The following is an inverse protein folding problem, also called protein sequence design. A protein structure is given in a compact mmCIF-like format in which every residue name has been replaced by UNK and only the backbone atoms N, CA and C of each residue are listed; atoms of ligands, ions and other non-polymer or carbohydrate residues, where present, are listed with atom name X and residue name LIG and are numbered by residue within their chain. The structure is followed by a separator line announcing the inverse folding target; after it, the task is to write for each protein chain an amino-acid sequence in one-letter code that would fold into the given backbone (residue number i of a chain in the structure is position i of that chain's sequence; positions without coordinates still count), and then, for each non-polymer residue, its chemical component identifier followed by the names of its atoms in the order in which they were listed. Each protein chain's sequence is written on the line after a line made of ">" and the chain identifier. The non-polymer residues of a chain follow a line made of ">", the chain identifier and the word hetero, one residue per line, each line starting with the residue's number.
data_IF_397450070209
#
_entry.id   IF_397450070209
#
_cell.length_a   1.000
_cell.length_b   1.000
_cell.length_c   1.000
_cell.angle_alpha   90.00
_cell.angle_beta   90.00
_cell.angle_gamma   90.00
#
_symmetry.space_group_name_H-M   'P 1'
#
loop_
_entity.id
_entity.type
_entity.pdbx_description
1 polymer ?
#
# COMPACT_ATOMS: atom_id res chain seq x y z
N UNK A 1 -37.78 -18.68 -18.73
CA UNK A 1 -37.26 -19.28 -17.04
C UNK A 1 -35.80 -18.11 -17.28
N UNK A 2 -36.51 -16.79 -16.25
CA UNK A 2 -35.18 -15.80 -16.42
C UNK A 2 -34.19 -15.88 -15.36
N UNK A 3 -32.86 -16.04 -15.86
CA UNK A 3 -31.90 -16.51 -14.99
C UNK A 3 -31.52 -14.73 -14.31
N UNK A 4 -31.90 -14.59 -13.85
CA UNK A 4 -31.64 -13.53 -12.12
C UNK A 4 -30.12 -13.20 -12.40
N UNK A 5 -29.20 -13.03 -13.05
CA UNK A 5 -27.64 -12.73 -12.49
C UNK A 5 -27.76 -12.03 -11.17
N UNK A 6 -27.44 -12.78 -10.29
CA UNK A 6 -26.76 -12.00 -8.77
C UNK A 6 -25.44 -10.81 -8.91
N UNK A 7 -25.87 -9.58 -8.60
CA UNK A 7 -24.55 -8.26 -8.82
C UNK A 7 -23.70 -9.44 -7.64
N UNK A 8 -22.80 -9.99 -8.36
CA UNK A 8 -21.42 -10.24 -7.42
C UNK A 8 -20.83 -9.02 -7.75
N UNK A 9 -20.27 -8.12 -6.76
CA UNK A 9 -19.49 -6.75 -6.51
C UNK A 9 -17.94 -8.05 -6.51
N UNK A 10 -17.56 -8.04 -8.42
CA UNK A 10 -16.39 -8.49 -8.74
C UNK A 10 -15.44 -7.01 -8.35
N UNK A 11 -14.72 -7.33 -7.71
CA UNK A 11 -13.01 -6.20 -7.73
C UNK A 11 -12.49 -6.88 -8.64
N UNK A 12 -12.35 -6.84 -9.55
CA UNK A 12 -11.63 -7.14 -10.80
C UNK A 12 -10.38 -6.52 -10.87
N UNK A 13 -9.00 -6.96 -11.54
CA UNK A 13 -8.01 -6.01 -12.08
C UNK A 13 -8.65 -4.75 -12.41
N UNK A 14 -7.74 -3.59 -12.05
CA UNK A 14 -8.09 -1.93 -12.82
C UNK A 14 -8.18 -2.33 -14.72
N UNK A 15 -6.89 -3.08 -15.19
CA UNK A 15 -7.24 -3.75 -16.89
C UNK A 15 -8.02 -4.41 -16.85
N UNK A 16 -8.67 -5.73 -16.17
CA UNK A 16 -9.17 -6.48 -16.67
C UNK A 16 -10.85 -5.92 -16.75
N UNK A 17 -10.68 -5.12 -16.12
CA UNK A 17 -12.48 -3.79 -15.49
C UNK A 17 -12.27 -3.06 -16.73
N UNK A 18 -11.07 -2.27 -17.57
CA UNK A 18 -10.54 -1.64 -18.45
C UNK A 18 -11.16 -2.44 -19.98
N UNK A 19 -11.04 -3.73 -20.02
CA UNK A 19 -10.85 -4.81 -21.35
C UNK A 19 -12.22 -5.52 -21.14
N UNK A 20 -13.25 -5.38 -19.80
CA UNK A 20 -14.84 -5.54 -19.82
C UNK A 20 -15.42 -4.21 -20.52
N UNK A 21 -15.12 -3.34 -19.87
CA UNK A 21 -16.10 -2.10 -20.21
C UNK A 21 -15.33 -1.66 -22.37
N UNK A 22 -14.02 -1.77 -22.59
CA UNK A 22 -13.93 -1.73 -24.33
C UNK A 22 -14.26 -3.13 -24.76
N UNK A 23 -14.82 -4.14 -24.34
CA UNK A 23 -15.46 -5.13 -24.85
C UNK A 23 -17.21 -4.52 -24.90
N UNK A 24 -17.58 -4.41 -23.52
CA UNK A 24 -19.07 -3.32 -23.43
C UNK A 24 -19.02 -2.30 -24.58
N UNK A 25 -18.43 -1.39 -24.76
CA UNK A 25 -18.13 -0.48 -25.61
C UNK A 25 -18.24 -0.61 -27.27
N UNK A 26 -17.78 -1.73 -27.09
CA UNK A 26 -17.16 -2.32 -28.88
C UNK A 26 -16.74 -1.61 -29.72
N UNK A 27 -16.15 -0.16 -29.34
CA UNK A 27 -15.72 1.12 -30.38
C UNK A 27 -14.64 1.89 -29.70
N UNK A 28 -13.58 2.23 -29.94
CA UNK A 28 -12.61 2.88 -29.63
C UNK A 28 -13.32 3.55 -28.79
N UNK A 29 -12.63 3.86 -27.77
CA UNK A 29 -13.00 4.43 -26.18
C UNK A 29 -12.18 5.39 -25.57
N UNK A 30 -12.32 6.87 -24.81
CA UNK A 30 -11.31 7.67 -24.05
C UNK A 30 -11.33 6.79 -22.76
N UNK A 31 -10.07 7.74 -22.18
CA UNK A 31 -10.44 7.08 -20.85
C UNK A 31 -11.42 7.18 -19.51
N UNK A 32 -12.29 8.36 -20.28
CA UNK A 32 -13.48 8.67 -19.19
C UNK A 32 -14.98 7.61 -19.52
N UNK A 33 -14.98 7.40 -21.11
CA UNK A 33 -16.13 6.14 -21.33
C UNK A 33 -15.97 5.05 -20.59
N UNK A 34 -14.15 4.53 -20.89
CA UNK A 34 -13.94 3.69 -20.30
C UNK A 34 -14.48 3.43 -18.62
N UNK A 35 -13.98 4.45 -17.85
CA UNK A 35 -14.44 4.34 -16.11
C UNK A 35 -15.49 4.65 -16.31
N UNK A 36 -16.49 5.51 -16.87
CA UNK A 36 -18.00 5.61 -16.61
C UNK A 36 -18.65 4.17 -16.46
N UNK A 37 -18.16 3.35 -17.39
CA UNK A 37 -18.75 1.62 -17.77
C UNK A 37 -18.09 0.92 -16.37
N UNK A 38 -16.52 1.12 -16.35
CA UNK A 38 -16.20 0.48 -14.77
C UNK A 38 -16.81 0.87 -13.81
N UNK A 39 -17.44 2.30 -13.57
CA UNK A 39 -18.07 2.50 -12.27
C UNK A 39 -19.34 2.15 -12.52
N UNK A 40 -20.41 2.72 -13.58
CA UNK A 40 -21.20 1.72 -13.99
C UNK A 40 -21.32 0.58 -13.62
N UNK A 41 -20.54 -0.53 -13.82
CA UNK A 41 -20.79 -1.79 -13.39
C UNK A 41 -20.11 -2.37 -12.19
N UNK A 42 -19.19 -1.49 -11.72
CA UNK A 42 -18.98 -1.82 -9.92
C UNK A 42 -17.80 -2.37 -10.12
N UNK A 43 -16.98 -2.95 -11.43
CA UNK A 43 -15.80 -3.39 -11.57
C UNK A 43 -14.81 -3.52 -10.90
N UNK A 44 -14.47 -1.88 -10.56
CA UNK A 44 -13.56 -1.57 -9.85
C UNK A 44 -13.74 -0.24 -8.83
N UNK A 45 -13.20 -0.53 -7.35
CA UNK A 45 -13.37 0.60 -6.55
C UNK A 45 -11.97 1.24 -6.82
N UNK A 46 -12.08 2.65 -6.95
CA UNK A 46 -10.77 3.69 -6.59
C UNK A 46 -10.53 4.02 -5.11
N UNK A 47 -9.73 4.40 -4.72
CA UNK A 47 -9.46 4.87 -3.19
C UNK A 47 -8.38 6.36 -3.55
N UNK A 48 -8.93 6.89 -4.49
CA UNK A 48 -7.97 8.57 -5.13
C UNK A 48 -8.90 8.77 -5.86
N UNK A 49 -8.92 10.29 -5.57
CA UNK A 49 -9.33 11.20 -6.17
C UNK A 49 -9.09 11.12 -8.12
N UNK A 50 -7.93 10.79 -8.43
CA UNK A 50 -7.28 10.52 -9.90
C UNK A 50 -7.56 9.47 -10.46
N UNK A 51 -9.08 9.10 -10.40
CA UNK A 51 -9.26 7.78 -10.69
C UNK A 51 -8.85 7.08 -12.43
N UNK A 52 -9.04 8.98 -13.30
CA UNK A 52 -8.76 8.54 -14.54
C UNK A 52 -7.43 8.26 -14.61
N UNK A 53 -6.65 9.45 -13.73
CA UNK A 53 -4.91 8.79 -14.19
C UNK A 53 -4.33 7.32 -13.96
N UNK A 54 -5.28 7.05 -12.78
CA UNK A 54 -5.05 5.62 -12.33
C UNK A 54 -5.20 4.37 -13.39
N UNK A 55 -6.72 4.52 -13.93
CA UNK A 55 -7.14 3.82 -14.92
C UNK A 55 -6.66 4.05 -16.39
N UNK A 56 -5.73 5.19 -17.03
CA UNK A 56 -5.14 5.13 -17.71
C UNK A 56 -3.58 4.71 -17.45
N UNK A 57 -2.88 4.88 -16.74
CA UNK A 57 -2.30 4.23 -16.20
C UNK A 57 -1.61 2.72 -16.30
N UNK A 58 -2.53 1.76 -15.70
CA UNK A 58 -2.97 0.65 -15.60
C UNK A 58 -3.39 0.29 -17.19
N UNK A 59 -4.16 0.97 -17.80
CA UNK A 59 -4.50 0.17 -19.42
C UNK A 59 -2.73 0.25 -20.19
N UNK A 60 -2.32 1.70 -20.02
CA UNK A 60 -1.00 2.17 -20.92
C UNK A 60 0.26 0.88 -20.32
N UNK A 61 0.24 0.48 -19.00
CA UNK A 61 1.19 -0.90 -18.84
C UNK A 61 1.09 -2.00 -19.53
N UNK A 62 -0.65 -2.18 -19.91
CA UNK A 62 -0.80 -3.35 -20.71
C UNK A 62 -0.78 -2.93 -22.16
N UNK A 63 -0.21 -1.78 -22.84
CA UNK A 63 -0.39 -1.32 -24.00
C UNK A 63 0.67 -2.42 -24.67
N UNK A 64 0.14 -2.52 -26.04
CA UNK A 64 1.59 -2.96 -27.12
C UNK A 64 2.69 -2.14 -27.47
N UNK A 65 3.95 -2.95 -27.25
CA UNK A 65 4.91 -1.65 -27.36
C UNK A 65 5.39 -1.32 -26.02
N UNK A 66 4.84 -1.10 -24.79
CA UNK A 66 5.77 -0.50 -23.59
C UNK A 66 6.76 -1.57 -23.11
N UNK A 67 7.75 -0.70 -22.74
CA UNK A 67 9.05 -1.59 -22.87
C UNK A 67 9.55 -2.22 -21.48
N UNK A 68 8.12 -1.88 -20.60
CA UNK A 68 7.98 -3.08 -19.68
C UNK A 68 7.36 -4.37 -19.47
N UNK A 69 6.93 -4.75 -20.70
CA UNK A 69 5.56 -5.36 -20.84
C UNK A 69 6.46 -7.01 -21.54
N UNK A 70 7.03 -7.57 -21.41
CA UNK A 70 8.07 -8.41 -21.93
C UNK A 70 7.11 -9.86 -20.65
N UNK A 71 7.05 -9.67 -19.57
CA UNK A 71 6.51 -10.35 -19.09
C UNK A 71 5.03 -11.02 -18.51
N UNK A 72 3.85 -10.18 -18.82
CA UNK A 72 2.78 -10.69 -18.67
C UNK A 72 2.17 -11.56 -20.04
N UNK A 73 2.69 -12.02 -20.98
CA UNK A 73 2.32 -12.42 -22.45
C UNK A 73 0.37 -12.01 -22.72
N UNK A 74 0.19 -10.50 -22.12
CA UNK A 74 -1.21 -10.94 -22.12
C UNK A 74 -0.92 -8.73 -22.54
N UNK A 75 -1.01 -8.61 -24.17
CA UNK A 75 -0.67 -7.24 -24.35
C UNK A 75 -2.48 -7.07 -25.18
N UNK A 76 -3.23 -6.49 -24.24
CA UNK A 76 -4.62 -6.01 -24.69
C UNK A 76 -5.12 -4.51 -25.30
N UNK A 77 -4.19 -3.96 -25.23
CA UNK A 77 -4.95 -2.28 -25.61
C UNK A 77 -3.57 -1.63 -26.39
N UNK A 78 -4.68 -1.32 -27.93
CA UNK A 78 -3.85 -0.35 -28.73
C UNK A 78 -4.47 0.91 -28.18
N UNK A 79 -3.40 1.87 -28.26
CA UNK A 79 -3.93 3.67 -28.42
C UNK A 79 -4.04 3.77 -30.05
N UNK A 80 -4.93 4.67 -30.53
CA UNK A 80 -4.74 4.94 -31.45
C UNK A 80 -5.27 7.02 -30.96
N UNK A 81 -4.77 7.69 -31.01
CA UNK A 81 -4.78 9.10 -30.36
C UNK A 81 -5.09 9.06 -28.80
N UNK A 82 -6.39 9.74 -28.60
CA UNK A 82 -6.95 9.60 -27.23
C UNK A 82 -8.03 8.20 -26.68
N UNK A 83 -7.75 7.27 -27.41
CA UNK A 83 -8.91 6.29 -27.69
C UNK A 83 -8.00 4.84 -27.41
N UNK A 84 -8.71 4.11 -26.80
CA UNK A 84 -8.25 2.76 -26.56
C UNK A 84 -9.00 1.67 -27.58
N UNK A 85 -8.33 0.60 -27.97
CA UNK A 85 -8.83 -0.33 -28.82
C UNK A 85 -8.88 -1.59 -28.05
N UNK A 86 -9.24 -2.61 -27.80
CA UNK A 86 -8.60 -4.31 -27.82
C UNK A 86 -7.98 -5.12 -28.99
N UNK A 87 -7.28 -5.45 -28.51
CA UNK A 87 -5.95 -6.53 -29.60
C UNK A 87 -7.00 -7.88 -29.20
N UNK A 88 -7.05 -8.38 -30.57
CA UNK A 88 -7.36 -10.12 -30.21
C UNK A 88 -6.10 -10.86 -30.28
N UNK A 89 -5.97 -11.40 -29.37
CA UNK A 89 -4.86 -12.55 -28.99
C UNK A 89 -5.26 -13.51 -30.21
N UNK A 90 -4.64 -13.48 -31.57
CA UNK A 90 -4.24 -14.70 -32.40
C UNK A 90 -2.81 -14.95 -32.51
N UNK A 91 -2.75 -16.16 -31.96
CA UNK A 91 -0.97 -16.24 -31.81
C UNK A 91 -0.41 -16.36 -33.27
N UNK A 92 0.31 -15.41 -33.80
CA UNK A 92 1.11 -15.36 -34.76
C UNK A 92 2.69 -14.72 -34.26
N UNK A 93 3.32 -15.98 -34.26
CA UNK A 93 4.92 -15.61 -34.41
C UNK A 93 5.35 -14.82 -35.79
N UNK A 94 5.64 -14.21 -35.25
CA UNK A 94 6.72 -13.35 -36.52
C UNK A 94 7.67 -12.97 -36.16
N UNK A 95 8.99 -12.71 -36.61
CA UNK A 95 9.99 -11.61 -36.61
C UNK A 95 10.44 -11.45 -35.09
N UNK A 96 11.41 -11.59 -34.13
CA UNK A 96 12.62 -11.19 -33.42
C UNK A 96 13.10 -10.34 -34.36
N UNK A 97 13.57 -9.35 -34.10
CA UNK A 97 15.25 -8.62 -34.30
C UNK A 97 15.47 -7.73 -32.69
N UNK A 98 16.51 -8.07 -32.64
CA UNK A 98 17.58 -7.76 -31.43
C UNK A 98 17.48 -8.40 -30.08
N UNK A 99 18.22 -9.06 -29.72
CA UNK A 99 18.72 -9.19 -28.39
C UNK A 99 18.35 -7.88 -27.35
N UNK A 100 16.69 -8.52 -27.10
CA UNK A 100 16.87 -7.50 -25.89
C UNK A 100 17.06 -7.37 -24.79
N UNK A 101 18.39 -6.67 -24.84
CA UNK A 101 19.16 -7.13 -23.17
C UNK A 101 17.98 -6.79 -21.83
N UNK A 102 18.16 -7.20 -21.23
CA UNK A 102 16.93 -7.21 -19.91
C UNK A 102 17.50 -6.22 -19.28
N UNK A 103 16.56 -5.09 -18.67
CA UNK A 103 17.57 -3.82 -18.07
C UNK A 103 18.29 -4.34 -17.15
N UNK A 104 19.31 -4.43 -16.49
CA UNK A 104 19.69 -5.42 -15.42
C UNK A 104 18.87 -5.21 -13.86
N UNK A 105 18.53 -4.51 -13.62
CA UNK A 105 17.87 -4.34 -12.36
C UNK A 105 16.63 -5.81 -12.46
N UNK A 106 16.10 -6.47 -13.83
CA UNK A 106 15.18 -7.31 -13.49
C UNK A 106 15.98 -8.64 -13.20
N UNK A 107 16.88 -8.22 -13.89
CA UNK A 107 17.79 -9.88 -13.49
C UNK A 107 18.13 -9.42 -11.94
N UNK A 108 18.72 -8.79 -11.72
CA UNK A 108 18.64 -8.65 -10.23
C UNK A 108 17.63 -9.04 -9.46
N UNK A 109 16.64 -8.41 -9.70
CA UNK A 109 15.30 -8.63 -9.00
C UNK A 109 14.78 -10.33 -9.18
N UNK A 110 15.48 -11.57 -10.02
CA UNK A 110 15.28 -12.64 -10.02
C UNK A 110 16.07 -13.44 -9.00
N UNK A 111 17.11 -12.61 -9.10
CA UNK A 111 18.11 -13.13 -7.66
C UNK A 111 17.74 -12.96 -6.47
N UNK A 112 17.29 -11.54 -6.34
CA UNK A 112 16.75 -11.31 -4.83
C UNK A 112 15.65 -12.09 -4.62
N UNK A 113 15.08 -11.89 -5.37
CA UNK A 113 13.76 -13.49 -4.95
C UNK A 113 14.14 -14.49 -4.53
N UNK A 114 15.16 -14.76 -6.05
CA UNK A 114 15.66 -16.87 -5.12
C UNK A 114 16.33 -16.32 -3.80
N UNK A 115 17.58 -15.66 -3.19
CA UNK A 115 17.41 -15.17 -1.91
C UNK A 115 16.40 -14.95 -1.25
N UNK A 116 15.72 -14.57 -1.05
CA UNK A 116 14.28 -14.31 -0.43
C UNK A 116 13.38 -15.51 0.01
N UNK A 117 13.47 -16.25 -1.10
CA UNK A 117 13.16 -17.99 -1.34
C UNK A 117 13.78 -18.84 -0.60
N UNK A 118 15.59 -18.59 -0.30
CA UNK A 118 16.11 -19.23 0.09
C UNK A 118 15.78 -18.72 2.17
N UNK A 119 15.79 -18.05 1.98
CA UNK A 119 15.98 -17.33 3.29
C UNK A 119 14.30 -17.96 4.32
N UNK A 120 13.34 -17.84 3.39
CA UNK A 120 11.92 -18.54 3.19
C UNK A 120 12.08 -19.97 3.75
N UNK A 121 12.90 -20.85 3.26
CA UNK A 121 13.28 -22.15 3.18
C UNK A 121 14.18 -22.45 3.94
N UNK A 122 14.84 -21.57 4.71
CA UNK A 122 15.53 -22.07 5.75
C UNK A 122 14.51 -20.97 7.05
N UNK A 123 13.86 -21.04 6.88
CA UNK A 123 12.96 -20.48 8.17
C UNK A 123 13.45 -19.30 8.85
N UNK A 124 14.01 -17.90 7.90
CA UNK A 124 15.00 -17.15 8.70
C UNK A 124 14.07 -15.48 8.53
N UNK A 125 12.96 -15.89 7.55
CA UNK A 125 12.06 -14.66 7.03
C UNK A 125 11.27 -14.20 7.88
N UNK A 126 11.24 -13.03 8.61
CA UNK A 126 10.21 -12.39 8.50
C UNK A 126 9.47 -10.81 7.60
N UNK A 127 8.12 -10.78 8.23
CA UNK A 127 7.56 -9.46 7.01
C UNK A 127 7.36 -8.23 7.58
N UNK A 128 8.00 -7.38 7.19
CA UNK A 128 7.21 -6.06 7.54
C UNK A 128 6.50 -5.52 6.55
N UNK A 129 5.36 -4.76 7.36
CA UNK A 129 4.17 -4.51 5.83
C UNK A 129 3.19 -3.16 6.23
N UNK A 130 3.42 -2.69 5.48
CA UNK A 130 2.84 -1.14 5.82
C UNK A 130 1.60 -0.93 4.83
N UNK A 131 1.09 0.36 4.77
CA UNK A 131 -0.39 0.58 4.22
C UNK A 131 -0.48 -0.03 2.81
N UNK A 132 0.67 -0.20 2.19
CA UNK A 132 0.36 -0.69 0.61
C UNK A 132 -0.03 -1.90 0.31
N UNK A 133 0.00 -2.79 1.63
CA UNK A 133 -0.32 -4.33 1.26
C UNK A 133 -1.98 -3.94 1.14
N UNK A 134 -3.16 -3.19 2.54
CA UNK A 134 -3.80 -3.07 2.27
C UNK A 134 -4.94 -1.98 1.34
N UNK A 135 -4.29 -1.03 0.73
CA UNK A 135 -4.54 0.08 -0.15
C UNK A 135 -4.85 -1.31 -1.48
N UNK A 136 -4.63 -2.01 -1.84
CA UNK A 136 -4.99 -2.90 -2.74
C UNK A 136 -6.32 -3.89 -2.22
N UNK A 137 -6.60 -3.56 -1.43
CA UNK A 137 -8.31 -3.70 -0.71
C UNK A 137 -9.34 -2.71 -0.57
N UNK A 138 -9.10 -1.43 -1.06
CA UNK A 138 -9.60 -0.63 -0.68
C UNK A 138 -8.98 0.20 0.42
N UNK A 139 -8.39 0.24 1.36
CA UNK A 139 -7.82 0.87 2.21
C UNK A 139 -6.58 2.12 1.72
N UNK A 140 -7.23 3.21 2.38
CA UNK A 140 -6.61 4.45 2.54
C UNK A 140 -4.87 4.25 2.57
N UNK A 141 -4.22 5.11 1.82
CA UNK A 141 -3.08 5.50 1.98
C UNK A 141 -2.80 6.44 3.42
N UNK A 142 -2.03 6.55 3.88
CA UNK A 142 -1.52 7.73 4.83
C UNK A 142 -2.25 9.11 4.87
N UNK A 143 -1.77 9.62 3.68
CA UNK A 143 -2.12 10.60 3.11
C UNK A 143 -4.02 10.57 3.03
N UNK A 144 -3.95 9.79 2.40
CA UNK A 144 -5.67 9.67 2.45
C UNK A 144 -6.42 9.18 3.67
N UNK A 145 -5.77 9.04 4.35
CA UNK A 145 -6.41 8.54 5.92
C UNK A 145 -6.55 9.68 6.28
N UNK A 146 -5.61 10.66 6.02
CA UNK A 146 -5.85 12.06 7.05
C UNK A 146 -6.33 12.86 6.21
N UNK A 147 -6.86 12.37 4.87
CA UNK A 147 -7.91 13.50 4.11
C UNK A 147 -9.38 12.85 4.52
N UNK A 148 -9.44 12.09 4.93
CA UNK A 148 -10.44 11.11 5.78
C UNK A 148 -10.93 12.12 6.82
N UNK A 149 -10.03 12.15 8.00
CA UNK A 149 -9.93 12.53 9.08
C UNK A 149 -10.43 14.02 8.99
N UNK A 150 -10.14 14.80 8.06
CA UNK A 150 -11.04 16.03 8.11
C UNK A 150 -12.18 16.11 8.28
N UNK A 151 -12.85 15.18 7.81
CA UNK A 151 -14.24 15.62 8.40
C UNK A 151 -14.80 14.96 9.82
N UNK A 152 -13.84 14.61 10.19
CA UNK A 152 -13.85 14.03 12.01
C UNK A 152 -13.51 15.37 12.66
N UNK A 153 -12.52 16.49 12.24
CA UNK A 153 -11.80 17.80 12.82
C UNK A 153 -12.91 18.81 12.48
N UNK A 154 -13.72 18.73 11.51
CA UNK A 154 -14.88 19.90 11.33
C UNK A 154 -15.90 19.78 11.79
N UNK A 155 -16.48 18.40 12.23
CA UNK A 155 -17.42 18.07 13.20
C UNK A 155 -16.91 18.48 13.97
N UNK A 156 -15.95 17.97 14.66
CA UNK A 156 -15.47 18.30 16.22
C UNK A 156 -14.91 19.86 16.36
N UNK A 157 -14.72 20.67 15.28
CA UNK A 157 -15.25 22.37 15.19
C UNK A 157 -16.18 22.95 15.41
N UNK A 158 -16.84 22.02 14.90
CA UNK A 158 -18.62 22.57 15.01
C UNK A 158 -19.08 22.47 16.20
N UNK A 159 -18.71 21.15 17.01
CA UNK A 159 -19.52 21.32 18.19
C UNK A 159 -19.29 21.97 18.93
N UNK A 160 -20.73 22.14 19.71
CA UNK A 160 -20.51 23.34 20.59
C UNK A 160 -19.69 23.63 22.29
N UNK A 161 -19.15 22.05 22.47
CA UNK A 161 -18.12 21.65 23.14
C UNK A 161 -16.71 22.43 23.04
N UNK A 162 -16.53 22.60 21.87
CA UNK A 162 -15.14 22.95 21.48
C UNK A 162 -14.34 24.49 21.76
N UNK A 163 -15.98 25.20 21.60
CA UNK A 163 -15.79 26.64 21.96
C UNK A 163 -15.25 27.42 20.93
N UNK A 164 -14.75 27.19 19.65
CA UNK A 164 -14.48 27.95 18.61
C UNK A 164 -15.53 28.65 17.73
N UNK A 165 -15.55 29.50 17.44
CA UNK A 165 -16.36 30.58 16.10
C UNK A 165 -17.48 29.78 15.49
N UNK A 166 -16.87 28.68 14.67
CA UNK A 166 -17.45 27.62 13.89
C UNK A 166 -18.72 27.01 14.37
N UNK A 167 -18.67 27.07 15.75
CA UNK A 167 -19.84 26.01 16.68
C UNK A 167 -21.09 26.78 16.84
N UNK A 168 -21.22 28.32 16.48
CA UNK A 168 -22.28 29.11 16.35
C UNK A 168 -22.50 29.16 14.99
N UNK A 169 -21.77 28.88 13.79
CA UNK A 169 -22.59 29.16 12.45
C UNK A 169 -23.10 28.08 11.96
N UNK A 170 -24.36 28.12 11.24
CA UNK A 170 -25.21 27.37 10.28
C UNK A 170 -24.39 26.37 9.02
N UNK A 171 -23.96 25.54 9.19
CA UNK A 171 -23.24 24.80 8.24
C UNK A 171 -23.81 23.62 7.89
N UNK A 172 -24.24 23.65 6.09
CA UNK A 172 -24.77 23.11 5.69
C UNK A 172 -23.18 21.83 4.78
N UNK A 173 -24.31 21.03 4.24
CA UNK A 173 -23.42 19.41 3.85
C UNK A 173 -22.56 20.39 2.75
N UNK A 174 -22.71 20.82 2.03
CA UNK A 174 -21.62 21.42 0.57
C UNK A 174 -20.89 22.17 1.72
N UNK A 175 -20.76 23.35 2.62
CA UNK A 175 -19.71 24.24 3.60
C UNK A 175 -18.96 23.26 3.86
N UNK A 176 -19.27 22.01 4.43
CA UNK A 176 -18.20 20.81 5.47
C UNK A 176 -17.48 20.61 3.95
N UNK A 177 -18.35 19.86 2.77
CA UNK A 177 -16.88 19.55 1.86
C UNK A 177 -15.92 20.45 1.30
N UNK A 178 -16.56 21.57 1.32
CA UNK A 178 -15.41 22.84 0.78
C UNK A 178 -14.64 23.24 2.14
N UNK A 179 -15.55 23.10 3.55
CA UNK A 179 -14.13 23.14 4.78
C UNK A 179 -12.99 21.83 4.88
N UNK A 180 -13.42 20.83 3.98
CA UNK A 180 -12.77 19.59 4.52
C UNK A 180 -12.34 19.70 3.03
N UNK A 181 -11.98 20.55 2.13
CA UNK A 181 -11.11 20.87 1.39
C UNK A 181 -10.22 21.47 1.14
N UNK A 182 -10.94 22.89 1.94
CA UNK A 182 -9.49 24.21 2.06
C UNK A 182 -8.53 23.26 3.33
N UNK A 183 -8.97 22.78 4.47
CA UNK A 183 -8.17 22.01 5.29
C UNK A 183 -7.30 21.27 4.92
N UNK A 184 -7.56 20.08 3.58
CA UNK A 184 -6.41 19.38 3.28
C UNK A 184 -5.50 20.22 2.38
N UNK A 185 -5.76 21.61 1.62
CA UNK A 185 -5.24 22.43 1.27
C UNK A 185 -3.93 23.48 1.80
N UNK A 186 -4.81 23.55 3.29
CA UNK A 186 -4.08 24.21 4.03
C UNK A 186 -3.00 23.80 5.31
N UNK A 187 -2.67 22.06 4.87
CA UNK A 187 -2.18 21.29 5.29
C UNK A 187 -0.65 21.90 4.97
N UNK A 188 0.37 21.36 6.50
CA UNK A 188 2.05 21.46 5.94
C UNK A 188 2.16 20.09 5.14
N UNK A 189 3.50 20.27 5.02
CA UNK A 189 4.09 19.34 3.68
C UNK A 189 4.19 17.99 4.12
N UNK A 190 4.51 17.89 6.05
CA UNK A 190 4.52 17.38 6.82
C UNK A 190 3.48 16.31 7.13
N UNK A 191 3.00 15.15 7.08
CA UNK A 191 1.64 14.49 7.52
C UNK A 191 1.92 13.92 9.00
N UNK A 192 2.75 14.45 9.45
CA UNK A 192 3.77 14.31 11.06
C UNK A 192 2.64 15.26 11.63
N UNK A 193 3.21 16.55 11.13
CA UNK A 193 2.13 17.74 12.13
C UNK A 193 0.87 17.61 11.48
N UNK A 194 0.75 17.38 10.16
CA UNK A 194 -1.16 17.04 9.96
C UNK A 194 -1.96 16.56 11.36
N UNK A 195 -1.08 15.50 11.58
CA UNK A 195 -1.83 14.33 11.93
C UNK A 195 -1.87 15.04 13.86
N UNK A 196 -0.77 15.36 14.20
CA UNK A 196 -0.84 16.96 15.34
C UNK A 196 -1.69 17.64 15.62
N UNK A 197 -2.06 18.21 14.64
CA UNK A 197 -3.35 19.25 14.33
C UNK A 197 -4.69 18.59 14.72
N UNK A 198 -4.99 17.45 13.85
CA UNK A 198 -5.89 16.29 14.01
C UNK A 198 -6.27 16.05 15.94
N UNK A 199 -5.21 14.87 16.27
CA UNK A 199 -5.70 15.02 17.38
C UNK A 199 -5.79 15.91 18.71
N UNK A 200 -5.29 17.05 18.61
CA UNK A 200 -5.02 18.40 19.38
C UNK A 200 -6.46 18.59 18.98
N UNK A 201 -7.18 19.03 18.11
CA UNK A 201 -8.39 19.27 17.88
C UNK A 201 -9.79 18.06 17.93
N UNK A 202 -9.78 16.84 18.00
CA UNK A 202 -9.97 15.96 18.41
C UNK A 202 -10.41 15.45 19.94
N UNK A 203 -9.25 16.18 20.42
CA UNK A 203 -8.84 15.75 22.32
C UNK A 203 -9.75 14.71 22.67
N UNK A 204 -9.18 13.74 22.57
CA UNK A 204 -9.52 12.23 22.90
C UNK A 204 -8.97 11.13 22.61
N UNK A 205 -7.90 10.28 22.86
CA UNK A 205 -7.47 8.90 22.18
C UNK A 205 -8.52 7.97 21.58
N UNK A 206 -9.62 8.00 22.59
CA UNK A 206 -10.73 6.89 22.23
C UNK A 206 -11.34 7.69 21.04
N UNK A 207 -11.75 8.93 21.09
CA UNK A 207 -12.14 9.45 19.75
C UNK A 207 -11.31 9.22 18.62
N UNK A 208 -10.30 9.51 18.53
CA UNK A 208 -9.41 9.70 17.42
C UNK A 208 -9.35 7.82 17.22
N UNK A 209 -8.91 7.02 18.22
CA UNK A 209 -9.13 5.40 17.46
C UNK A 209 -10.42 5.17 16.54
N UNK A 210 -11.77 5.66 17.21
CA UNK A 210 -12.80 5.51 16.74
C UNK A 210 -13.03 6.20 15.29
N UNK A 211 -12.66 7.25 14.92
CA UNK A 211 -12.64 8.18 13.83
C UNK A 211 -11.54 7.65 12.83
N UNK A 212 -10.15 7.15 13.38
CA UNK A 212 -9.51 5.76 12.67
C UNK A 212 -10.24 4.97 12.02
N UNK A 213 -10.47 4.63 13.01
CA UNK A 213 -11.11 2.95 12.29
C UNK A 213 -12.38 3.23 11.35
N UNK A 214 -13.14 3.95 11.57
CA UNK A 214 -14.56 4.76 10.54
C UNK A 214 -13.52 5.58 9.54
N UNK A 215 -12.94 6.00 9.18
CA UNK A 215 -11.98 6.59 8.22
C UNK A 215 -11.24 5.22 7.29
N UNK A 216 -10.78 3.89 7.97
CA UNK A 216 -10.38 2.32 7.23
C UNK A 216 -11.76 1.68 7.04
N UNK A 217 -12.53 1.79 8.12
CA UNK A 217 -13.66 0.52 7.16
C UNK A 217 -15.05 1.12 7.19
N UNK A 218 -15.52 2.68 7.52
CA UNK A 218 -16.63 3.44 7.19
C UNK A 218 -17.54 2.94 7.88
N UNK A 219 -18.65 3.66 7.88
CA UNK A 219 -19.87 3.58 9.30
C UNK A 219 -20.55 2.33 8.55
N UNK A 220 -20.61 1.26 7.97
CA UNK A 220 -21.51 -0.36 7.65
C UNK A 220 -19.94 -1.01 7.32
N UNK A 221 -18.79 -0.79 8.16
CA UNK A 221 -18.10 -1.98 7.87
C UNK A 221 -18.64 -3.76 8.58
N UNK A 222 -19.02 -3.33 9.65
CA UNK A 222 -19.22 -5.45 9.64
C UNK A 222 -20.14 -5.84 9.15
N UNK A 223 -20.25 -5.44 7.71
CA UNK A 223 -21.55 -5.98 6.39
C UNK A 223 -19.84 -6.42 5.19
N UNK A 224 -18.77 -5.95 5.32
CA UNK A 224 -18.38 -5.54 4.06
C UNK A 224 -16.88 -6.75 4.45
N UNK A 225 -16.22 -6.93 3.40
CA UNK A 225 -15.51 -8.04 3.53
C UNK A 225 -14.31 -7.63 2.46
N UNK A 226 -13.38 -6.79 3.31
CA UNK A 226 -12.16 -6.72 2.36
C UNK A 226 -11.03 -7.61 2.24
N UNK A 227 -10.34 -7.31 0.64
CA UNK A 227 -9.98 -8.82 0.18
C UNK A 227 -9.08 -8.17 -0.62
N UNK A 228 -7.89 -8.87 -1.16
CA UNK A 228 -6.64 -8.59 -2.35
C UNK A 228 -5.98 -9.83 -2.47
N UNK A 229 -5.56 -9.92 -4.06
CA UNK A 229 -4.56 -11.02 -4.15
C UNK A 229 -3.04 -10.98 -3.38
N UNK A 230 -2.71 -9.81 -2.98
CA UNK A 230 -1.42 -9.67 -2.26
C UNK A 230 -2.26 -10.03 -1.01
N UNK A 231 -2.88 -9.65 -0.22
CA UNK A 231 -3.13 -10.49 1.11
C UNK A 231 -3.65 -11.72 1.23
N UNK A 232 -4.02 -11.99 0.28
CA UNK A 232 -4.35 -13.61 -0.18
C UNK A 232 -3.09 -14.58 -0.01
N UNK A 233 -2.34 -13.65 -0.73
CA UNK A 233 -0.74 -14.34 -0.73
C UNK A 233 0.09 -14.16 0.00
N UNK A 234 -0.17 -13.01 0.83
CA UNK A 234 0.36 -12.76 2.55
C UNK A 234 0.20 -14.11 3.08
N UNK A 235 -1.23 -14.29 3.40
CA UNK A 235 -1.64 -15.38 4.43
C UNK A 235 -1.34 -16.66 4.13
N UNK A 236 -1.48 -17.56 2.48
CA UNK A 236 -0.89 -18.28 2.29
C UNK A 236 1.14 -18.17 2.57
N UNK A 237 1.78 -17.02 2.20
CA UNK A 237 3.39 -17.25 3.21
C UNK A 237 3.39 -17.67 4.18
N UNK A 238 2.40 -17.07 4.87
CA UNK A 238 2.09 -17.45 6.23
C UNK A 238 1.72 -18.55 7.19
N UNK A 239 1.83 -19.70 5.80
CA UNK A 239 0.70 -21.01 6.26
C UNK A 239 1.84 -21.84 7.14
N UNK A 240 1.68 -22.12 8.06
CA UNK A 240 2.44 -23.03 8.99
C UNK A 240 2.46 -24.63 8.70
N UNK A 241 1.50 -25.47 7.97
CA UNK A 241 1.54 -26.76 6.97
C UNK A 241 2.47 -26.62 6.08
N UNK A 242 3.15 -25.60 5.81
CA UNK A 242 4.31 -25.56 4.99
C UNK A 242 5.56 -26.30 5.26
N UNK A 243 6.23 -26.80 4.67
CA UNK A 243 7.91 -27.34 4.81
C UNK A 243 8.73 -26.39 5.44
N UNK A 244 7.78 -24.67 5.70
CA UNK A 244 9.09 -23.67 5.63
C UNK A 244 7.60 -22.69 6.79
N UNK A 245 8.21 -21.74 7.79
CA UNK A 245 7.62 -20.43 8.11
C UNK A 245 8.17 -19.62 8.32
N UNK A 246 7.10 -18.46 8.45
CA UNK A 246 7.72 -17.18 8.70
C UNK A 246 8.06 -17.30 10.35
N UNK A 247 8.52 -16.40 10.66
CA UNK A 247 9.02 -16.29 11.87
C UNK A 247 8.13 -15.17 13.07
N UNK A 248 7.83 -14.18 11.96
CA UNK A 248 7.34 -12.91 13.05
C UNK A 248 6.38 -12.45 11.33
N UNK A 249 5.61 -11.47 11.86
CA UNK A 249 4.96 -10.11 11.07
C UNK A 249 5.09 -9.15 11.89
N UNK A 250 5.78 -7.85 11.31
CA UNK A 250 5.43 -6.46 12.02
C UNK A 250 4.87 -5.93 10.60
N UNK A 251 3.69 -5.36 11.54
CA UNK A 251 2.57 -4.29 10.79
C UNK A 251 2.84 -3.17 11.38
N UNK A 252 2.42 -2.11 10.60
CA UNK A 252 2.13 -0.36 10.70
C UNK A 252 0.82 -0.04 10.73
N UNK A 253 -0.12 -1.06 10.08
CA UNK A 253 -1.26 -0.95 9.88
C UNK A 253 -1.94 -0.98 10.68
N UNK A 254 -3.54 -0.18 11.32
CA UNK A 254 -3.88 -0.21 12.39
C UNK A 254 -5.11 -1.17 12.08
N UNK A 255 -5.24 -1.74 10.87
CA UNK A 255 -6.11 -2.93 9.90
C UNK A 255 -6.45 -4.25 10.64
N UNK A 256 -6.83 -5.28 10.45
CA UNK A 256 -6.86 -6.46 10.83
C UNK A 256 -6.91 -7.05 9.24
N UNK A 257 -7.09 -6.82 8.43
CA UNK A 257 -6.38 -7.70 7.37
C UNK A 257 -6.25 -8.96 7.34
N UNK A 258 -4.73 -8.57 7.63
CA UNK A 258 -3.93 -9.72 7.41
C UNK A 258 -4.01 -11.05 8.09
N UNK A 259 -5.07 -10.82 9.68
CA UNK A 259 -5.80 -11.60 10.69
C UNK A 259 -6.87 -12.08 9.89
N UNK A 260 -8.20 -11.50 9.14
CA UNK A 260 -8.41 -12.15 8.65
C UNK A 260 -8.80 -13.06 7.33
N UNK A 261 -7.03 -12.70 6.54
CA UNK A 261 -6.48 -13.88 5.54
C UNK A 261 -6.31 -14.80 6.18
N UNK A 262 -5.26 -14.75 7.30
CA UNK A 262 -4.67 -15.71 8.05
C UNK A 262 -5.52 -16.89 8.28
N UNK A 263 -7.11 -15.81 9.13
CA UNK A 263 -8.20 -16.86 9.68
C UNK A 263 -8.47 -18.13 8.88
N UNK A 264 -8.20 -18.05 7.28
CA UNK A 264 -8.95 -19.01 6.19
C UNK A 264 -7.62 -19.82 5.68
N UNK A 265 -6.49 -20.02 5.81
CA UNK A 265 -5.26 -20.33 5.75
C UNK A 265 -4.68 -21.50 6.95
N UNK A 266 -4.25 -22.61 7.08
CA UNK A 266 -3.71 -23.23 8.32
C UNK A 266 -2.72 -22.52 8.98
N UNK A 267 -2.70 -21.63 9.30
CA UNK A 267 -1.89 -21.08 10.54
C UNK A 267 -2.34 -20.53 11.91
N UNK A 268 -2.01 -21.17 12.98
CA UNK A 268 -2.49 -20.43 14.14
C UNK A 268 -1.64 -19.09 14.16
N UNK A 269 -2.15 -17.88 14.59
CA UNK A 269 -1.28 -16.56 15.10
C UNK A 269 -1.82 -15.83 16.17
N UNK A 270 -1.32 -15.18 16.57
CA UNK A 270 -1.54 -14.25 17.34
C UNK A 270 -1.12 -12.49 17.36
N UNK A 271 -2.14 -12.00 17.89
CA UNK A 271 -1.94 -10.58 17.33
C UNK A 271 -1.13 -10.30 18.88
N UNK A 272 -0.24 -9.00 18.47
CA UNK A 272 0.10 -8.45 19.03
C UNK A 272 0.42 -7.07 19.34
N UNK A 273 -0.54 -6.30 20.40
CA UNK A 273 -0.10 -4.68 19.93
C UNK A 273 -0.33 -4.28 21.33
N UNK A 274 -0.04 -4.84 22.21
CA UNK A 274 0.71 -3.90 23.81
C UNK A 274 1.68 -5.07 24.40
N UNK A 275 2.56 -4.80 25.50
CA UNK A 275 3.71 -4.51 26.41
C UNK A 275 3.31 -5.80 26.80
N UNK A 276 2.37 -6.10 27.40
CA UNK A 276 1.82 -7.76 28.29
C UNK A 276 1.86 -8.44 27.59
N UNK A 277 1.48 -8.73 26.44
CA UNK A 277 1.25 -9.53 25.53
C UNK A 277 2.03 -10.59 25.53
N UNK A 278 2.02 -11.90 26.45
CA UNK A 278 3.04 -12.73 26.44
C UNK A 278 3.10 -13.71 25.04
N UNK A 279 4.16 -13.35 24.59
CA UNK A 279 4.53 -14.35 22.86
C UNK A 279 4.61 -16.13 23.55
N UNK A 280 3.29 -16.37 22.80
CA UNK A 280 3.52 -17.96 22.54
C UNK A 280 4.55 -18.15 21.35
N UNK A 281 5.37 -19.24 21.48
CA UNK A 281 6.55 -19.73 20.55
C UNK A 281 5.84 -20.59 19.50
N UNK A 282 5.23 -20.95 19.32
CA UNK A 282 4.10 -21.72 18.32
C UNK A 282 3.28 -21.00 17.51
N UNK A 283 2.68 -20.30 18.09
CA UNK A 283 2.12 -19.04 17.08
C UNK A 283 3.09 -18.21 16.18
N UNK A 284 1.89 -18.02 15.08
CA UNK A 284 2.78 -16.50 14.30
C UNK A 284 2.28 -15.34 15.16
N UNK A 285 3.58 -14.60 15.54
CA UNK A 285 3.48 -13.55 15.70
C UNK A 285 2.98 -12.29 14.74
N UNK A 286 1.99 -11.11 14.73
CA UNK A 286 1.76 -10.16 14.04
C UNK A 286 1.96 -9.46 14.89
N UNK A 287 2.87 -8.28 14.92
CA UNK A 287 3.13 -7.43 15.99
C UNK A 287 2.69 -5.89 15.12
N UNK A 288 1.49 -5.39 15.57
CA UNK A 288 0.81 -4.20 15.90
C UNK A 288 1.83 -2.82 16.00
N UNK A 289 2.87 -2.57 15.46
CA UNK A 289 3.54 -1.65 16.44
C UNK A 289 3.12 -0.30 16.48
N UNK A 290 2.60 -0.12 15.39
CA UNK A 290 1.65 1.51 15.52
C UNK A 290 0.02 1.50 16.37
N UNK A 291 -0.75 -0.04 16.67
CA UNK A 291 -1.74 0.32 17.53
C UNK A 291 -2.55 -0.77 15.97
N UNK A 292 -3.46 -1.42 16.85
CA UNK A 292 -4.53 -2.10 16.35
C UNK A 292 -5.71 -1.95 16.48
N UNK A 293 -6.85 -1.48 15.45
CA UNK A 293 -7.85 -1.20 15.19
C UNK A 293 -8.58 -2.11 14.29
N UNK A 294 -9.69 -3.29 15.02
CA UNK A 294 -9.88 -4.76 13.98
C UNK A 294 -11.24 -4.16 13.65
N UNK A 295 -12.08 -4.84 13.00
CA UNK A 295 -12.81 -4.06 11.88
C UNK A 295 -13.89 -4.58 12.65
N UNK A 296 -14.20 -5.68 13.34
CA UNK A 296 -15.21 -6.54 14.13
C UNK A 296 -15.40 -5.99 15.68
N UNK A 297 -14.37 -5.68 16.40
CA UNK A 297 -14.21 -5.16 17.59
C UNK A 297 -13.68 -4.01 18.20
N UNK A 298 -14.68 -3.60 18.81
CA UNK A 298 -14.73 -1.57 18.88
C UNK A 298 -14.45 -1.19 20.15
N UNK A 299 -14.50 -2.90 20.97
CA UNK A 299 -13.56 -2.43 22.59
C UNK A 299 -11.94 -2.13 22.44
N UNK A 300 -11.18 -2.14 21.47
CA UNK A 300 -9.97 -1.98 21.33
C UNK A 300 -9.89 -0.26 21.20
N UNK A 301 -10.70 0.61 20.96
CA UNK A 301 -11.06 1.81 20.71
C UNK A 301 -10.68 2.66 22.53
N UNK A 302 -10.92 1.67 23.35
CA UNK A 302 -11.08 2.00 24.56
C UNK A 302 -10.00 2.03 25.25
N UNK A 303 -9.54 1.07 24.74
CA UNK A 303 -8.15 -0.02 25.99
C UNK A 303 -7.02 1.68 25.78
N UNK A 304 -6.62 1.67 26.76
CA UNK A 304 -5.60 2.45 27.31
C UNK A 304 -4.30 1.86 26.91
N UNK A 305 -4.27 0.64 26.59
CA UNK A 305 -2.74 -0.64 26.50
C UNK A 305 -2.98 -0.65 24.56
N UNK A 306 -3.79 -0.11 23.69
CA UNK A 306 -3.28 0.12 22.76
C UNK A 306 -2.89 1.53 22.03
N UNK A 307 -1.68 1.57 22.62
CA UNK A 307 -0.96 3.29 21.98
C UNK A 307 -1.50 3.00 20.25
N UNK A 308 -2.14 4.01 20.14
CA UNK A 308 -2.18 4.65 18.72
C UNK A 308 -0.97 5.15 18.21
N UNK A 309 -0.47 4.93 17.54
CA UNK A 309 1.20 5.60 17.02
C UNK A 309 0.45 6.19 15.72
N UNK A 310 -0.14 7.49 16.22
CA UNK A 310 -0.78 8.58 15.03
C UNK A 310 -0.50 10.11 14.57
N UNK A 311 0.13 10.24 16.18
CA UNK A 311 0.49 11.84 15.78
C UNK A 311 2.26 11.82 16.48
N UNK A 312 2.65 13.30 15.86
CA UNK A 312 4.34 13.64 16.32
C UNK A 312 4.44 13.07 17.57
N UNK A 313 3.57 13.62 19.06
CA UNK A 313 3.72 13.53 20.17
C UNK A 313 3.97 11.62 20.11
N UNK A 314 2.64 11.19 19.74
CA UNK A 314 3.21 10.02 20.00
C UNK A 314 4.35 9.09 19.29
N UNK A 315 4.91 9.58 18.09
CA UNK A 315 5.83 9.26 17.84
C UNK A 315 7.10 9.65 18.73
N UNK A 316 7.54 11.08 19.50
CA UNK A 316 7.93 11.43 20.00
C UNK A 316 8.13 10.45 21.43
N UNK A 317 7.13 9.99 22.05
CA UNK A 317 6.89 9.15 23.23
C UNK A 317 7.75 8.01 22.64
N UNK A 318 6.86 6.78 21.64
CA UNK A 318 8.19 5.98 21.22
C UNK A 318 9.70 5.93 20.56
N UNK A 319 9.73 7.21 20.35
CA UNK A 319 11.45 7.77 19.60
C UNK A 319 11.90 7.89 20.89
N UNK A 320 11.40 8.58 22.12
CA UNK A 320 12.43 9.22 23.02
C UNK A 320 12.65 7.74 24.15
N UNK A 321 11.57 6.69 24.12
CA UNK A 321 11.56 5.46 25.02
C UNK A 321 12.43 4.76 24.98
N UNK A 322 13.84 4.79 25.31
CA UNK A 322 14.30 3.88 24.93
C UNK A 322 14.05 2.09 25.28
N UNK A 323 12.89 1.87 26.15
CA UNK A 323 12.32 0.61 26.53
C UNK A 323 11.27 0.39 25.73
N UNK A 324 10.40 1.22 24.57
CA UNK A 324 9.30 1.36 23.92
C UNK A 324 9.43 -0.36 23.58
N UNK A 325 8.55 -1.18 23.88
CA UNK A 325 8.29 -2.68 23.52
C UNK A 325 8.82 -3.10 21.91
N UNK A 326 8.01 -1.76 21.05
CA UNK A 326 7.57 -1.97 20.18
C UNK A 326 9.08 -1.87 19.29
N UNK A 327 9.85 -0.70 19.47
CA UNK A 327 11.06 -0.64 19.14
C UNK A 327 11.90 -1.61 19.19
N UNK A 328 11.99 -2.68 20.60
CA UNK A 328 12.88 -3.41 21.17
C UNK A 328 12.21 -4.61 20.03
N UNK A 329 11.00 -4.81 20.00
CA UNK A 329 10.32 -5.58 19.12
C UNK A 329 11.38 -5.99 17.63
N UNK A 330 11.13 -4.53 16.88
CA UNK A 330 11.12 -4.38 15.38
C UNK A 330 12.87 -4.72 15.59
N UNK A 331 14.06 -4.53 16.27
CA UNK A 331 15.02 -4.27 16.59
C UNK A 331 15.48 -5.68 17.08
N UNK A 332 15.07 -6.32 17.48
CA UNK A 332 15.10 -7.67 17.73
C UNK A 332 14.76 -8.89 16.44
N UNK A 333 13.79 -8.57 15.77
CA UNK A 333 13.24 -9.14 14.70
C UNK A 333 14.40 -8.41 13.31
N UNK A 334 14.86 -7.49 13.03
CA UNK A 334 15.97 -6.87 12.16
C UNK A 334 17.35 -7.35 12.37
N UNK A 335 17.57 -7.42 13.39
CA UNK A 335 18.86 -8.18 13.55
C UNK A 335 18.98 -9.93 13.72
N UNK A 336 17.54 -10.87 14.15
CA UNK A 336 17.77 -12.19 14.32
C UNK A 336 17.37 -12.41 12.82
N UNK A 337 16.74 -11.59 12.51
CA UNK A 337 15.71 -12.64 10.88
C UNK A 337 16.26 -11.74 9.60
N UNK A 338 16.11 -12.51 8.74
CA UNK A 338 15.67 -11.77 7.03
C UNK A 338 14.45 -11.09 7.03
N UNK A 339 14.33 -9.89 6.33
CA UNK A 339 13.32 -9.24 6.63
C UNK A 339 13.01 -8.99 5.22
N UNK A 340 11.22 -8.83 4.84
CA UNK A 340 10.93 -8.67 3.48
C UNK A 340 9.87 -7.52 3.29
N UNK A 341 10.60 -6.45 3.14
CA UNK A 341 9.57 -5.14 3.65
C UNK A 341 8.26 -4.87 2.19
N UNK A 342 6.66 -4.45 2.49
CA UNK A 342 5.97 -4.99 2.00
C UNK A 342 4.65 -4.21 1.58
N UNK A 343 4.54 -2.86 0.88
CA UNK A 343 3.86 -1.83 1.20
C UNK A 343 4.17 -0.98 2.06
N UNK A 344 5.21 -0.53 2.65
CA UNK A 344 5.93 0.01 3.33
C UNK A 344 6.70 1.23 1.82
N UNK A 345 6.22 2.87 2.29
CA UNK A 345 7.33 3.81 2.03
C UNK A 345 8.50 3.99 2.61
N UNK A 346 8.63 3.42 3.59
CA UNK A 346 9.72 3.75 3.99
C UNK A 346 10.10 5.20 4.92
N UNK A 347 9.15 6.18 4.83
CA UNK A 347 9.30 7.87 4.72
C UNK A 347 8.72 7.81 6.44
N UNK A 348 8.75 6.76 7.44
CA UNK A 348 8.51 6.85 9.08
C UNK A 348 9.67 6.91 9.36
N UNK A 349 10.08 7.79 10.31
CA UNK A 349 11.38 8.55 10.69
C UNK A 349 11.82 7.41 12.16
N UNK A 350 10.85 6.85 12.89
CA UNK A 350 11.25 5.93 13.71
C UNK A 350 11.85 4.94 13.11
N UNK A 351 10.83 4.41 12.10
CA UNK A 351 11.62 3.03 10.98
C UNK A 351 13.07 3.44 10.62
N UNK A 352 13.06 4.40 10.20
CA UNK A 352 14.59 4.97 9.64
C UNK A 352 15.81 5.19 10.57
N UNK A 353 15.59 5.34 12.00
CA UNK A 353 16.49 5.24 13.22
C UNK A 353 16.59 3.81 13.51
N UNK A 354 15.56 3.33 13.73
CA UNK A 354 15.63 1.50 14.00
C UNK A 354 16.73 1.05 13.02
N UNK A 355 16.15 0.92 11.54
CA UNK A 355 17.22 0.50 10.44
C UNK A 355 18.81 1.02 10.67
N UNK A 356 18.75 2.54 10.83
CA UNK A 356 19.95 2.99 10.39
C UNK A 356 21.33 2.16 11.84
N UNK A 357 20.67 2.57 12.72
CA UNK A 357 21.10 1.74 14.58
C UNK A 357 20.96 0.24 14.41
N UNK A 358 20.08 -0.86 13.65
CA UNK A 358 20.62 -1.97 13.01
C UNK A 358 21.71 -2.23 12.03
N UNK A 359 21.75 -1.46 11.11
CA UNK A 359 22.97 -1.27 10.20
C UNK A 359 23.95 -1.17 10.60
N UNK A 360 24.31 -0.18 11.18
CA UNK A 360 25.31 0.51 11.94
C UNK A 360 26.13 -1.03 12.51
N UNK A 361 25.40 -1.40 13.15
CA UNK A 361 26.31 -3.42 13.75
C UNK A 361 26.27 -3.93 12.92
N UNK A 362 25.88 -4.13 11.55
CA UNK A 362 25.92 -5.48 10.40
C UNK A 362 26.94 -4.65 8.97
N UNK A 363 28.43 -4.01 9.32
CA UNK A 363 28.96 -3.28 8.53
C UNK A 363 29.04 -3.97 7.56
N UNK A 364 28.51 -3.83 6.47
CA UNK A 364 28.82 -4.95 4.73
C UNK A 364 27.79 -5.46 4.93
N UNK A 365 27.26 -6.24 5.64
CA UNK A 365 26.14 -7.22 5.06
C UNK A 365 24.66 -6.72 4.75
N UNK A 366 24.29 -6.43 3.07
CA UNK A 366 22.78 -6.32 3.05
C UNK A 366 22.26 -7.75 3.42
N UNK A 367 21.19 -7.43 3.89
CA UNK A 367 20.81 -8.84 4.95
C UNK A 367 19.10 -8.73 4.51
N UNK A 368 18.59 -7.48 4.19
CA UNK A 368 17.43 -7.73 4.15
C UNK A 368 16.44 -6.94 2.70
N UNK A 369 15.67 -7.50 2.37
CA UNK A 369 14.52 -7.22 1.37
C UNK A 369 13.34 -5.82 0.74
N UNK A 370 13.33 -5.37 0.15
CA UNK A 370 12.46 -4.22 0.07
C UNK A 370 11.37 -4.42 -1.17
N UNK A 371 10.52 -4.58 -1.45
CA UNK A 371 9.75 -4.36 -2.60
C UNK A 371 9.08 -2.77 -3.03
N UNK A 372 9.74 -2.06 -4.24
CA UNK A 372 9.44 -0.46 -3.91
C UNK A 372 8.82 -0.78 -5.43
N UNK A 373 8.15 0.24 -5.74
CA UNK A 373 7.57 0.88 -7.30
C UNK A 373 9.03 1.80 -7.81
N UNK A 374 9.07 1.17 -8.80
CA UNK A 374 9.97 1.88 -9.72
C UNK A 374 9.17 3.26 -10.23
N UNK A 375 10.05 4.15 -10.23
CA UNK A 375 9.53 5.94 -10.35
C UNK A 375 9.50 5.83 -11.99
N UNK A 376 8.17 5.81 -12.36
CA UNK A 376 7.67 6.52 -13.39
C UNK A 376 7.06 7.48 -13.57
N UNK A 377 7.31 8.48 -14.19
CA UNK A 377 6.98 10.65 -14.92
C UNK A 377 6.14 10.39 -16.09
N UNK A 378 5.76 9.63 -16.65
CA UNK A 378 4.48 9.67 -17.22
C UNK A 378 3.31 9.79 -16.81
N UNK A 379 2.85 9.44 -15.62
CA UNK A 379 1.65 10.33 -15.19
C UNK A 379 1.76 11.38 -13.81
N UNK A 380 2.26 12.29 -14.18
CA UNK A 380 2.81 12.86 -13.30
C UNK A 380 2.26 14.15 -13.40
N UNK A 381 2.07 15.01 -12.35
CA UNK A 381 1.19 16.33 -12.10
C UNK A 381 1.36 17.04 -13.37
N UNK A 382 0.93 18.29 -13.73
CA UNK A 382 1.26 19.02 -14.40
C UNK A 382 2.45 20.11 -14.72
N UNK A 383 3.26 20.07 -13.11
CA UNK A 383 4.21 21.20 -13.12
C UNK A 383 5.75 20.28 -13.55
N UNK A 384 5.27 18.54 -12.83
CA UNK A 384 6.18 17.98 -13.00
C UNK A 384 5.88 17.02 -14.70
N UNK A 385 4.94 17.48 -15.68
CA UNK A 385 5.21 16.86 -17.15
C UNK A 385 5.52 18.46 -17.29
N UNK A 386 5.76 19.57 -17.45
CA UNK A 386 6.38 21.08 -17.42
C UNK A 386 7.86 20.34 -17.56
N UNK A 387 8.42 20.41 -16.17
CA UNK A 387 9.62 20.17 -15.96
C UNK A 387 10.50 19.05 -16.86
N UNK A 388 9.25 17.57 -17.23
CA UNK A 388 9.54 16.74 -17.87
C UNK A 388 10.14 17.20 -19.63
N UNK A 389 9.22 17.77 -19.92
CA UNK A 389 9.02 18.46 -21.36
C UNK A 389 10.13 19.34 -21.97
N UNK A 390 10.88 19.90 -20.61
CA UNK A 390 12.13 20.82 -20.72
C UNK A 390 13.23 20.41 -20.69
N UNK A 391 13.21 18.52 -20.64
CA UNK A 391 14.36 17.86 -20.96
C UNK A 391 14.57 16.87 -22.13
N UNK A 392 15.34 16.24 -22.78
CA UNK A 392 15.31 15.50 -23.80
C UNK A 392 14.72 14.00 -23.49
N UNK A 393 14.33 12.94 -23.86
CA UNK A 393 13.76 11.82 -23.22
C UNK A 393 15.38 10.84 -22.72
N UNK A 394 16.55 10.88 -23.48
CA UNK A 394 17.36 10.22 -23.48
C UNK A 394 18.18 10.88 -21.70
N UNK A 395 18.44 12.28 -21.81
CA UNK A 395 18.68 13.14 -20.53
C UNK A 395 17.51 12.57 -19.28
N UNK A 396 16.66 12.05 -19.37
CA UNK A 396 15.31 11.76 -18.37
C UNK A 396 15.33 10.69 -18.26
N UNK A 397 15.59 9.47 -19.27
CA UNK A 397 16.22 8.22 -18.53
C UNK A 397 17.80 7.99 -18.20
N UNK A 398 18.77 8.95 -18.43
CA UNK A 398 19.54 8.89 -17.48
C UNK A 398 19.39 9.18 -16.61
N UNK A 399 18.87 10.28 -15.95
CA UNK A 399 18.57 11.11 -14.81
C UNK A 399 17.70 9.88 -13.88
N UNK A 400 16.66 9.31 -14.63
CA UNK A 400 15.80 8.26 -14.00
C UNK A 400 16.47 6.75 -13.45
N UNK A 401 17.61 6.44 -14.00
CA UNK A 401 18.36 5.63 -13.69
C UNK A 401 19.39 5.90 -12.63
N UNK A 402 19.98 6.92 -13.07
CA UNK A 402 20.95 7.51 -11.53
C UNK A 402 19.75 7.55 -10.29
N UNK A 403 18.51 8.01 -10.33
CA UNK A 403 17.67 8.48 -9.36
C UNK A 403 17.54 6.94 -8.50
N UNK A 404 16.88 5.99 -9.63
CA UNK A 404 17.08 4.52 -8.91
C UNK A 404 18.54 3.75 -8.20
N UNK A 405 19.79 4.28 -9.20
CA UNK A 405 20.68 3.74 -8.70
C UNK A 405 20.83 4.28 -6.87
N UNK A 406 20.45 5.71 -7.07
CA UNK A 406 20.71 6.55 -5.67
C UNK A 406 20.18 5.78 -4.24
N UNK A 407 18.99 5.83 -5.18
CA UNK A 407 17.81 4.87 -3.84
C UNK A 407 18.48 3.39 -3.62
N UNK A 408 18.83 2.66 -4.03
CA UNK A 408 19.36 1.56 -4.20
C UNK A 408 20.53 1.33 -3.18
N UNK A 409 21.82 2.45 -3.65
CA UNK A 409 22.46 2.83 -2.67
C UNK A 409 22.19 3.80 -1.30
N UNK A 410 21.48 4.55 -0.61
CA UNK A 410 20.85 4.77 0.36
C UNK A 410 19.73 3.67 1.18
N UNK A 411 19.64 2.75 0.23
CA UNK A 411 18.54 1.29 1.15
C UNK A 411 19.76 0.57 1.32
N UNK A 412 20.67 0.24 0.50
CA UNK A 412 21.97 -0.65 0.92
C UNK A 412 22.54 -0.21 1.66
N UNK A 413 22.48 1.17 2.69
CA UNK A 413 23.14 2.20 3.98
C UNK A 413 22.73 1.91 4.61
N UNK A 414 21.15 0.95 4.76
CA UNK A 414 20.30 0.55 5.86
C UNK A 414 20.83 -1.03 5.94
N UNK A 415 21.11 -2.07 5.10
CA UNK A 415 21.10 -3.27 4.88
C UNK A 415 20.31 -4.19 3.81
N UNK A 416 19.81 -3.01 3.23
CA UNK A 416 18.08 -3.23 2.57
C UNK A 416 19.02 -3.33 0.76
N UNK A 417 18.09 -4.56 -0.05
CA UNK A 417 18.28 -4.29 -1.34
C UNK A 417 16.80 -4.06 -1.48
N UNK A 418 16.66 -3.36 -3.03
CA UNK A 418 15.25 -3.06 -3.33
C UNK A 418 15.27 -3.77 -4.11
N UNK A 419 14.04 -4.42 -4.10
CA UNK A 419 13.21 -5.15 -5.45
C UNK A 419 12.22 -4.57 -6.18
N UNK A 420 12.73 -4.54 -7.41
CA UNK A 420 12.06 -3.26 -7.94
C UNK A 420 10.68 -4.17 -8.69
N UNK A 421 9.44 -3.35 -9.14
CA UNK A 421 8.60 -4.00 -9.58
C UNK A 421 7.68 -2.72 -10.30
N UNK A 422 7.26 -2.56 -11.38
CA UNK A 422 6.68 -1.96 -12.33
C UNK A 422 4.71 -1.44 -11.50
N UNK A 423 4.29 -2.51 -11.25
CA UNK A 423 2.88 -2.45 -11.13
C UNK A 423 2.51 -3.75 -9.64
N UNK A 424 1.76 -2.26 -9.07
CA UNK A 424 1.24 -3.17 -7.55
C UNK A 424 0.22 -5.28 -8.06
N UNK A 425 0.10 -5.58 -9.01
CA UNK A 425 -0.62 -6.36 -9.31
C UNK A 425 1.19 -7.39 -9.85
N UNK A 426 1.91 -7.08 -9.72
CA UNK A 426 2.78 -7.71 -9.85
C UNK A 426 3.56 -8.47 -8.34
N UNK A 427 3.11 -7.81 -7.25
CA UNK A 427 3.52 -8.05 -5.69
C UNK A 427 3.07 -9.55 -5.70
N UNK A 428 1.63 -10.04 -6.05
CA UNK A 428 1.05 -11.32 -5.68
C UNK A 428 1.74 -12.21 -6.66
N UNK A 429 2.55 -11.72 -7.76
CA UNK A 429 3.17 -12.94 -8.44
C UNK A 429 4.54 -12.93 -7.93
N UNK A 430 5.31 -11.92 -7.13
CA UNK A 430 6.17 -12.08 -6.85
C UNK A 430 6.25 -12.88 -5.29
N UNK A 431 5.08 -12.75 -4.73
CA UNK A 431 5.06 -13.70 -3.71
C UNK A 431 4.59 -15.14 -3.98
N UNK A 432 3.96 -15.26 -4.94
CA UNK A 432 3.74 -16.47 -6.05
C UNK A 432 4.63 -17.27 -5.64
N UNK A 433 6.20 -17.07 -6.16
CA UNK A 433 7.72 -17.10 -6.62
C UNK A 433 8.34 -17.53 -4.93
N UNK A 434 8.27 -16.85 -4.16
CA UNK A 434 8.54 -16.92 -3.02
C UNK A 434 8.04 -18.57 -2.81
N UNK A 435 6.89 -18.54 -2.40
CA UNK A 435 5.77 -19.67 -1.94
C UNK A 435 6.15 -21.14 -2.43
N UNK A 436 5.98 -20.88 -4.09
CA UNK A 436 6.10 -22.51 -4.90
C UNK A 436 7.65 -22.19 -5.18
#
# INVERSE_FOLDING_TARGET
>A
MNYIIENRRTNLKIYDAAILALKELNTPSTPLEILEIVKKNGWYSFNTQNEIGVLTQAIRRHMKGYAGVQASGKKFFLQQGNKYTLINQQAQSLVVPKETIQPNWKMDRQDYIMQIKNAFQRDQLSLFLGAGVSTSAGFPTWNALLEKLNDAVIEQMHNRKFGGKLSSEIVNKDDKKVMSNLLASLRDESPIINAFFLESTINSHVSLAKHIRHALYGKNSRKRTFTSETLSWLAKLCNHRGKYRIRSVVTFNYDDLLEQHLSRVPVDFMTVFKEDDEINPVLLPVFHVHGYLPQHNSEFDESSDNLIVFSEQAYHTVYTDAYSWSNITQMHVLKENICLFIGLSMNDPNMRRILDIAARRNLKKVKHYALMQRLDLEDVSEDLKKLKNQISKELLNSFLEDFHFSRERLFAEFGIRIVWFEDHEEIPDILKLIVK
#
